data_IF_495216564878
#
_entry.id   IF_495216564878
#
_cell.length_a   1.000
_cell.length_b   1.000
_cell.length_c   1.000
_cell.angle_alpha   90.00
_cell.angle_beta   90.00
_cell.angle_gamma   90.00
#
_symmetry.space_group_name_H-M   'P 1'
#
loop_
_entity.id
_entity.type
_entity.pdbx_description
1 polymer ?
#
# COMPACT_ATOMS: atom_id res chain seq x y z
N UNK A 1 -5.01 -11.66 24.70
CA UNK A 1 -4.40 -12.69 25.37
C UNK A 1 -2.57 -12.72 25.66
N UNK A 2 -1.66 -12.90 26.59
CA UNK A 2 -0.60 -12.88 25.94
C UNK A 2 -0.38 -13.74 25.40
N UNK A 3 0.49 -13.74 24.03
CA UNK A 3 1.44 -14.07 22.86
C UNK A 3 2.54 -14.98 23.48
N UNK A 4 2.53 -16.27 23.92
CA UNK A 4 3.66 -16.64 24.83
C UNK A 4 4.06 -17.91 24.01
N UNK A 5 3.25 -18.42 22.98
CA UNK A 5 3.48 -19.65 22.00
C UNK A 5 2.84 -19.51 20.80
N UNK A 6 4.53 -19.68 19.58
CA UNK A 6 4.41 -19.29 17.94
C UNK A 6 2.90 -19.81 17.37
N UNK A 7 2.08 -20.67 18.65
CA UNK A 7 0.50 -21.16 17.82
C UNK A 7 -0.13 -19.82 18.11
N UNK A 8 -0.12 -19.12 19.11
CA UNK A 8 -1.00 -18.41 19.93
C UNK A 8 -0.60 -17.13 18.76
N UNK A 9 0.71 -16.46 18.36
CA UNK A 9 1.15 -15.76 17.33
C UNK A 9 0.39 -15.94 16.47
N UNK A 10 0.87 -17.00 15.34
CA UNK A 10 0.48 -17.32 14.37
C UNK A 10 -1.45 -17.39 14.24
N UNK A 11 -1.84 -17.27 15.43
CA UNK A 11 -4.04 -17.08 15.57
C UNK A 11 -3.98 -15.68 15.33
N UNK A 12 -3.06 -14.93 16.21
CA UNK A 12 -3.13 -13.64 16.25
C UNK A 12 -2.90 -13.01 14.95
N UNK A 13 -1.82 -13.00 13.87
CA UNK A 13 -1.40 -12.72 12.38
C UNK A 13 -2.73 -13.19 11.52
N UNK A 14 -3.29 -14.26 12.20
CA UNK A 14 -4.08 -14.62 10.92
C UNK A 14 -5.22 -13.52 11.62
N UNK A 15 -5.77 -13.35 12.99
CA UNK A 15 -6.93 -12.35 12.81
C UNK A 15 -6.73 -10.67 12.99
N UNK A 16 -5.51 -10.49 12.75
CA UNK A 16 -5.05 -9.34 12.16
C UNK A 16 -5.52 -9.22 10.62
N UNK A 17 -4.77 -10.09 9.84
CA UNK A 17 -4.92 -9.58 8.60
C UNK A 17 -6.37 -10.20 7.91
N UNK A 18 -7.21 -11.03 9.07
CA UNK A 18 -8.81 -11.04 8.72
C UNK A 18 -9.51 -9.75 8.94
N UNK A 19 -9.03 -9.52 9.61
CA UNK A 19 -9.86 -7.76 10.20
C UNK A 19 -9.04 -6.91 8.77
N UNK A 20 -7.61 -6.81 8.55
CA UNK A 20 -7.37 -5.52 7.49
C UNK A 20 -8.32 -6.30 5.81
N UNK A 21 -8.11 -7.35 5.63
CA UNK A 21 -9.00 -7.73 4.50
C UNK A 21 -10.43 -7.01 4.33
N UNK A 22 -11.27 -7.39 5.69
CA UNK A 22 -12.50 -7.07 5.82
C UNK A 22 -12.73 -5.13 6.17
N UNK A 23 -11.62 -4.51 6.28
CA UNK A 23 -11.41 -3.27 6.30
C UNK A 23 -10.83 -2.69 4.94
N UNK A 24 -9.77 -3.54 4.50
CA UNK A 24 -9.91 -3.05 2.25
C UNK A 24 -10.85 -3.34 1.44
N UNK A 25 -11.57 -4.22 2.28
CA UNK A 25 -12.78 -4.33 0.89
C UNK A 25 -13.47 -3.14 1.23
N UNK A 26 -13.65 -2.59 2.25
CA UNK A 26 -14.57 -1.07 2.07
C UNK A 26 -13.43 0.10 1.67
N UNK A 27 -12.49 0.10 1.40
CA UNK A 27 -11.37 0.75 0.62
C UNK A 27 -11.59 0.89 -0.52
N UNK A 28 -11.73 -0.44 -1.25
CA UNK A 28 -11.15 -0.66 -2.32
C UNK A 28 -12.55 0.05 -3.20
N UNK A 29 -13.88 -0.10 -2.55
CA UNK A 29 -15.01 0.48 -3.05
C UNK A 29 -14.71 1.75 -3.08
N UNK A 30 -14.44 2.90 -2.42
CA UNK A 30 -14.00 4.27 -2.26
C UNK A 30 -12.91 4.41 -3.27
N UNK A 31 -11.79 3.73 -3.34
CA UNK A 31 -10.60 3.78 -4.70
C UNK A 31 -11.11 3.64 -6.02
N UNK A 32 -12.24 2.75 -6.16
CA UNK A 32 -12.73 2.25 -7.72
C UNK A 32 -13.88 3.65 -7.96
N UNK A 33 -14.13 4.28 -6.85
CA UNK A 33 -15.23 5.74 -7.53
C UNK A 33 -14.05 6.34 -7.58
N UNK A 34 -13.23 6.62 -7.04
CA UNK A 34 -12.28 8.31 -7.67
C UNK A 34 -11.14 8.17 -8.72
N UNK A 35 -10.77 6.76 -9.07
CA UNK A 35 -10.26 6.66 -9.57
C UNK A 35 -10.72 6.95 -11.60
N UNK A 36 -10.25 7.50 -12.27
CA UNK A 36 -10.53 8.10 -13.32
C UNK A 36 -9.91 7.18 -14.66
N UNK A 37 -9.16 5.98 -14.55
CA UNK A 37 -8.76 5.20 -15.63
C UNK A 37 -9.37 3.71 -15.39
N UNK A 38 -10.24 3.67 -16.70
CA UNK A 38 -11.07 2.72 -16.61
C UNK A 38 -10.38 0.79 -16.73
N UNK A 39 -8.81 0.84 -16.73
CA UNK A 39 -7.89 -0.29 -16.71
C UNK A 39 -7.54 -0.62 -14.98
N UNK A 40 -7.88 0.18 -14.40
CA UNK A 40 -7.27 0.21 -12.78
C UNK A 40 -8.75 0.25 -12.27
N UNK A 41 -10.26 0.70 -13.02
CA UNK A 41 -11.19 0.14 -12.36
C UNK A 41 -11.81 -1.18 -12.42
N UNK A 42 -11.36 -1.63 -13.72
CA UNK A 42 -11.43 -3.10 -14.05
C UNK A 42 -10.52 -4.24 -12.94
N UNK A 43 -9.19 -3.59 -12.86
CA UNK A 43 -8.84 -4.15 -11.61
C UNK A 43 -9.38 -4.40 -10.70
N UNK A 44 -9.26 -3.02 -10.07
CA UNK A 44 -10.10 -3.01 -8.78
C UNK A 44 -11.19 -3.76 -8.49
N UNK A 45 -11.93 -4.23 -9.47
CA UNK A 45 -12.97 -5.04 -9.36
C UNK A 45 -12.91 -6.47 -9.54
N UNK A 46 -11.84 -6.73 -10.20
CA UNK A 46 -10.94 -8.00 -10.00
C UNK A 46 -10.67 -8.26 -8.53
N UNK A 47 -10.00 -7.38 -7.97
CA UNK A 47 -9.56 -7.04 -6.79
C UNK A 47 -10.19 -7.07 -5.47
N UNK A 48 -11.64 -6.67 -5.95
CA UNK A 48 -12.97 -6.24 -4.94
C UNK A 48 -12.94 -8.17 -4.82
N UNK A 49 -12.79 -8.71 -5.78
CA UNK A 49 -13.32 -10.46 -5.52
C UNK A 49 -12.36 -11.14 -4.95
N UNK A 50 -11.07 -10.79 -5.23
CA UNK A 50 -9.87 -11.58 -4.46
C UNK A 50 -10.04 -11.09 -2.94
N UNK A 51 -9.90 -10.40 -2.46
CA UNK A 51 -10.19 -9.76 -1.51
C UNK A 51 -11.98 -10.61 -0.59
N UNK A 52 -12.72 -10.98 -1.25
CA UNK A 52 -13.42 -11.61 -0.38
C UNK A 52 -13.15 -13.07 -0.57
N UNK A 53 -12.73 -13.79 -1.27
CA UNK A 53 -11.59 -15.04 -1.21
C UNK A 53 -10.66 -15.20 -0.61
N UNK A 54 -9.83 -14.35 0.26
CA UNK A 54 -8.57 -14.04 0.75
C UNK A 54 -9.34 -14.04 2.26
N UNK A 55 -10.64 -13.79 2.45
CA UNK A 55 -11.27 -13.70 3.75
C UNK A 55 -11.91 -15.24 4.01
N UNK A 56 -12.37 -15.37 3.01
CA UNK A 56 -12.80 -17.25 3.21
C UNK A 56 -11.76 -17.94 3.19
N UNK A 57 -10.36 -17.47 2.51
CA UNK A 57 -9.13 -18.43 2.43
C UNK A 57 -8.42 -18.56 4.13
N UNK A 58 -9.11 -17.09 4.69
CA UNK A 58 -8.02 -17.00 6.06
C UNK A 58 -9.26 -17.26 7.15
N UNK A 59 -10.41 -17.64 6.94
CA UNK A 59 -11.32 -18.64 7.93
C UNK A 59 -10.92 -20.28 7.68
N UNK A 60 -10.52 -20.51 6.85
CA UNK A 60 -9.98 -21.82 6.39
C UNK A 60 -8.57 -22.15 7.12
N UNK A 61 -7.78 -20.96 6.77
CA UNK A 61 -6.79 -21.21 7.91
C UNK A 61 -6.98 -21.24 9.36
N UNK A 62 -7.87 -20.60 10.15
CA UNK A 62 -8.11 -21.00 11.19
C UNK A 62 -8.96 -22.50 11.22
N UNK A 63 -9.38 -23.03 10.85
CA UNK A 63 -9.82 -23.98 10.79
C UNK A 63 -8.80 -25.30 10.76
N UNK A 64 -7.88 -24.69 9.49
CA UNK A 64 -6.84 -25.96 9.65
C UNK A 64 -5.72 -25.96 11.02
N UNK A 65 -5.50 -24.77 11.69
CA UNK A 65 -4.53 -24.95 12.61
C UNK A 65 -5.88 -25.24 13.91
N UNK A 66 -7.07 -25.53 14.02
CA UNK A 66 -7.73 -25.99 14.73
C UNK A 66 -8.31 -24.81 15.80
N UNK A 67 -8.54 -24.01 15.38
CA UNK A 67 -9.04 -22.56 16.16
C UNK A 67 -9.87 -22.07 15.65
N UNK A 68 -11.40 -21.00 16.33
CA UNK A 68 -12.10 -20.39 15.47
C UNK A 68 -11.62 -19.12 14.82
N UNK A 69 -12.25 -18.60 14.11
CA UNK A 69 -11.94 -17.36 13.35
C UNK A 69 -12.15 -15.98 13.50
N UNK A 70 -11.02 -15.36 14.19
CA UNK A 70 -11.71 -13.79 14.74
C UNK A 70 -11.28 -13.14 13.64
N UNK A 71 -11.63 -11.58 13.76
CA UNK A 71 -11.04 -10.69 13.41
C UNK A 71 -10.52 -10.01 14.87
N UNK A 72 -9.13 -9.94 14.78
CA UNK A 72 -8.44 -8.59 15.66
C UNK A 72 -8.24 -7.68 15.02
N UNK A 73 -8.37 -6.36 15.85
CA UNK A 73 -7.70 -5.13 15.23
C UNK A 73 -7.02 -4.76 14.49
N UNK A 74 -6.46 -5.09 13.43
CA UNK A 74 -5.79 -4.04 12.68
C UNK A 74 -5.42 -2.66 12.87
N UNK A 75 -4.64 -2.19 13.20
CA UNK A 75 -4.82 -0.63 13.47
C UNK A 75 -3.49 -0.14 12.38
N UNK A 76 -2.59 -0.77 11.95
CA UNK A 76 -2.33 -0.23 10.68
C UNK A 76 -3.46 0.20 9.20
N UNK A 77 -4.28 -1.41 8.91
CA UNK A 77 -5.53 -0.86 8.07
C UNK A 77 -6.23 0.03 8.32
N UNK A 78 -6.60 0.91 9.57
CA UNK A 78 -7.48 1.53 9.99
C UNK A 78 -6.25 2.53 9.46
N UNK A 79 -5.35 2.90 10.27
CA UNK A 79 -4.12 4.13 9.73
C UNK A 79 -4.49 4.48 8.48
N UNK A 80 -4.27 3.31 7.38
CA UNK A 80 -4.35 3.56 6.40
C UNK A 80 -5.37 4.01 5.39
N UNK A 81 -6.45 3.77 6.35
CA UNK A 81 -7.43 4.26 5.60
C UNK A 81 -8.17 5.63 6.35
N UNK A 82 -7.27 6.30 7.51
CA UNK A 82 -7.28 7.28 7.79
C UNK A 82 -6.45 8.59 7.44
N UNK A 83 -5.34 8.06 6.69
CA UNK A 83 -4.44 8.83 6.18
C UNK A 83 -5.15 9.08 4.59
N UNK A 84 -5.89 8.41 4.18
CA UNK A 84 -6.76 8.94 2.79
C UNK A 84 -7.52 9.25 3.19
N UNK A 85 -8.60 9.47 4.26
CA UNK A 85 -9.26 10.31 4.49
C UNK A 85 -9.45 11.61 4.81
N UNK A 86 -7.75 11.44 5.83
CA UNK A 86 -7.12 12.87 6.31
C UNK A 86 -6.69 13.62 4.93
N UNK A 87 -5.88 13.03 3.79
CA UNK A 87 -5.84 13.66 3.03
C UNK A 87 -6.87 14.21 2.26
N UNK A 88 -7.72 13.59 2.46
CA UNK A 88 -8.69 14.20 1.72
C UNK A 88 -9.43 15.49 1.77
N UNK A 89 -9.67 14.99 3.11
CA UNK A 89 -10.77 15.84 3.74
C UNK A 89 -9.95 17.60 4.14
N UNK A 90 -8.52 17.24 4.49
CA UNK A 90 -7.38 18.40 4.92
C UNK A 90 -6.42 19.44 3.77
N UNK A 91 -6.75 18.60 2.40
CA UNK A 91 -5.52 18.98 1.27
C UNK A 91 -6.49 19.43 0.34
N UNK A 92 -7.45 18.84 0.20
CA UNK A 92 -8.93 19.02 -0.90
C UNK A 92 -8.43 18.70 -2.20
N UNK A 93 -7.63 17.74 -2.32
CA UNK A 93 -6.83 17.53 -3.93
C UNK A 93 -7.73 17.90 -5.36
N UNK A 94 -7.01 18.13 -5.86
CA UNK A 94 -7.90 18.13 -7.43
C UNK A 94 -7.98 16.79 -7.91
N UNK A 95 -8.83 16.25 -8.94
CA UNK A 95 -8.93 14.77 -9.17
C UNK A 95 -7.95 14.09 -9.55
N UNK A 96 -6.71 14.82 -10.32
CA UNK A 96 -5.39 13.97 -10.66
C UNK A 96 -4.23 14.06 -9.67
N UNK A 97 -4.18 15.02 -8.63
CA UNK A 97 -3.68 14.90 -7.33
C UNK A 97 -4.23 13.91 -6.61
N UNK A 98 -5.71 13.68 -6.36
CA UNK A 98 -6.12 12.25 -5.30
C UNK A 98 -5.96 10.75 -6.56
N UNK A 99 -5.70 10.69 -7.87
CA UNK A 99 -5.75 9.78 -8.19
C UNK A 99 -4.21 9.67 -7.94
N UNK A 100 -3.03 10.17 -8.04
CA UNK A 100 -2.08 10.22 -7.87
C UNK A 100 -1.69 9.65 -6.14
N UNK A 101 -2.22 10.18 -5.21
CA UNK A 101 -2.65 10.09 -3.82
C UNK A 101 -2.87 8.44 -3.76
N UNK A 102 -3.81 7.71 -4.04
CA UNK A 102 -4.87 6.88 -4.58
C UNK A 102 -3.65 6.00 -4.67
N UNK A 103 -3.11 6.10 -5.59
CA UNK A 103 -2.23 4.97 -6.36
C UNK A 103 -1.16 4.38 -5.56
N UNK A 104 -0.23 5.44 -4.60
CA UNK A 104 0.60 5.36 -3.77
C UNK A 104 0.14 4.97 -2.18
N UNK A 105 -1.02 5.38 -2.17
CA UNK A 105 -1.58 4.79 -0.80
C UNK A 105 -2.20 3.69 -0.98
N UNK A 106 -2.54 3.24 -2.13
CA UNK A 106 -3.00 1.56 -2.28
C UNK A 106 -1.93 0.58 -2.76
N UNK A 107 -0.57 1.18 -2.74
CA UNK A 107 0.59 0.40 -2.70
C UNK A 107 0.98 -0.07 -1.42
N UNK A 108 0.96 1.18 -0.78
CA UNK A 108 1.04 1.06 0.72
C UNK A 108 0.19 -0.24 1.66
N UNK A 109 -1.39 0.11 1.06
CA UNK A 109 -1.87 -1.27 1.86
C UNK A 109 -1.54 -2.49 0.75
N UNK A 110 -1.04 -2.66 -0.46
CA UNK A 110 -0.43 -3.73 -0.69
C UNK A 110 0.39 -4.66 0.04
N UNK A 111 1.60 -3.36 0.31
CA UNK A 111 2.60 -4.05 0.58
C UNK A 111 2.59 -3.90 2.33
N UNK A 112 1.31 -3.64 3.31
CA UNK A 112 1.09 -4.17 4.07
C UNK A 112 0.14 -5.48 4.22
N UNK A 113 -0.47 -5.85 3.51
CA UNK A 113 -0.66 -7.28 2.95
C UNK A 113 0.49 -8.22 2.89
N UNK A 114 1.04 -7.86 1.74
CA UNK A 114 2.62 -8.78 1.16
C UNK A 114 3.36 -8.90 2.86
N UNK A 115 3.63 -7.99 3.45
CA UNK A 115 4.17 -8.39 4.96
C UNK A 115 3.39 -9.05 5.97
N UNK A 116 2.29 -8.90 6.18
CA UNK A 116 1.39 -9.93 6.91
C UNK A 116 1.30 -10.91 6.73
N UNK A 117 1.33 -11.34 5.35
CA UNK A 117 1.03 -12.77 4.91
C UNK A 117 2.72 -13.52 4.60
N UNK A 118 3.64 -13.02 4.26
CA UNK A 118 4.80 -13.70 3.81
C UNK A 118 5.36 -13.94 5.63
N UNK A 119 4.85 -12.53 6.91
CA UNK A 119 5.17 -13.10 8.26
C UNK A 119 3.87 -14.73 8.97
N UNK A 120 2.87 -14.17 8.70
CA UNK A 120 1.86 -15.38 8.81
C UNK A 120 2.34 -16.64 8.36
N UNK A 121 2.91 -17.01 7.09
CA UNK A 121 3.41 -18.13 6.20
C UNK A 121 4.40 -18.34 6.83
N UNK A 122 5.55 -17.44 7.37
CA UNK A 122 6.82 -18.03 8.35
C UNK A 122 6.33 -18.98 9.16
N UNK A 123 5.24 -18.47 10.37
CA UNK A 123 4.66 -18.94 11.28
C UNK A 123 4.07 -20.54 10.89
N UNK A 124 3.31 -20.67 10.34
CA UNK A 124 2.53 -21.60 9.85
C UNK A 124 3.56 -22.76 8.79
N UNK A 125 4.98 -22.18 8.54
CA UNK A 125 5.89 -23.26 8.20
C UNK A 125 6.67 -23.58 9.18
N UNK A 126 6.87 -22.85 10.32
CA UNK A 126 8.02 -23.22 11.69
C UNK A 126 6.42 -24.13 12.38
N UNK A 127 5.62 -24.06 12.48
CA UNK A 127 4.65 -25.05 12.93
C UNK A 127 4.48 -25.87 12.51
N UNK A 128 4.84 -26.17 11.21
CA UNK A 128 4.45 -27.56 10.13
C UNK A 128 2.84 -27.65 9.61
N UNK A 129 2.25 -26.44 9.49
CA UNK A 129 0.98 -25.84 9.11
C UNK A 129 0.76 -26.41 8.06
N UNK A 130 1.23 -26.86 6.98
CA UNK A 130 0.98 -27.33 5.42
C UNK A 130 0.20 -26.51 4.50
N UNK A 131 -1.08 -26.84 4.80
CA UNK A 131 -2.42 -26.72 4.05
C UNK A 131 -2.59 -25.04 4.44
N UNK A 132 -2.06 -24.36 5.71
CA UNK A 132 -2.39 -22.67 6.22
C UNK A 132 -1.43 -22.38 5.74
N UNK A 133 -0.39 -22.54 5.04
CA UNK A 133 1.26 -22.60 4.00
C UNK A 133 0.51 -21.96 2.77
N UNK A 134 -0.23 -23.41 1.99
CA UNK A 134 -0.66 -23.34 0.76
C UNK A 134 -2.09 -22.09 0.53
N UNK A 135 -2.78 -21.99 1.90
CA UNK A 135 -3.68 -21.09 1.81
C UNK A 135 -3.51 -19.53 1.25
N UNK A 136 -2.64 -19.16 2.14
CA UNK A 136 -1.70 -18.01 2.48
C UNK A 136 -1.12 -17.77 1.29
N UNK A 137 -0.24 -18.34 0.86
CA UNK A 137 0.68 -17.92 -0.20
C UNK A 137 -0.59 -17.96 -1.33
N UNK A 138 -1.85 -18.56 -1.47
CA UNK A 138 -2.37 -18.37 -2.55
C UNK A 138 -2.94 -16.50 -2.54
N UNK A 139 -3.70 -15.85 -1.05
CA UNK A 139 -3.90 -14.72 -1.30
C UNK A 139 -1.98 -13.89 -1.70
N UNK A 140 -1.10 -14.10 -1.10
CA UNK A 140 0.15 -13.10 -1.07
C UNK A 140 0.48 -12.88 -2.50
N UNK A 141 0.00 -14.08 -3.71
CA UNK A 141 0.13 -13.71 -5.24
C UNK A 141 -0.44 -13.12 -5.60
N UNK A 142 -1.77 -12.96 -5.07
CA UNK A 142 -2.71 -11.93 -5.44
C UNK A 142 -2.47 -10.63 -5.28
N UNK A 143 -1.96 -10.26 -3.90
CA UNK A 143 -1.34 -8.74 -3.30
C UNK A 143 -0.08 -8.69 -3.83
N UNK A 144 0.66 -9.73 -4.45
CA UNK A 144 2.34 -9.13 -5.31
C UNK A 144 1.98 -9.00 -6.72
N UNK A 145 0.41 -9.78 -7.49
CA UNK A 145 0.38 -9.40 -8.40
C UNK A 145 -0.53 -7.68 -8.25
N UNK A 146 -1.20 -7.44 -7.58
CA UNK A 146 -1.71 -5.90 -7.49
C UNK A 146 -1.14 -5.22 -7.33
N UNK A 147 -0.03 -5.20 -6.44
CA UNK A 147 1.18 -4.06 -6.04
C UNK A 147 2.04 -4.18 -7.49
N UNK A 148 2.36 -5.08 -7.96
CA UNK A 148 3.47 -5.11 -9.34
C UNK A 148 1.63 -3.61 -10.35
N UNK A 149 0.67 -4.25 -10.21
CA UNK A 149 -0.32 -3.31 -11.65
C UNK A 149 -0.43 -1.92 -10.87
N UNK A 150 0.00 -1.86 -9.65
CA UNK A 150 -0.75 -0.40 -9.06
C UNK A 150 1.11 0.58 -9.46
N UNK A 151 1.76 -0.26 -9.09
CA UNK A 151 3.76 0.52 -9.63
C UNK A 151 3.85 0.91 -10.76
N UNK A 152 3.47 -0.38 -11.72
CA UNK A 152 3.08 -0.01 -13.83
C UNK A 152 2.27 1.42 -13.61
N UNK A 153 0.89 1.54 -12.70
CA UNK A 153 -0.22 2.44 -12.95
C UNK A 153 0.41 3.70 -12.57
N UNK A 154 1.02 4.30 -11.06
CA UNK A 154 1.88 5.17 -10.42
C UNK A 154 2.57 5.47 -11.00
N UNK A 155 3.82 5.01 -11.95
CA UNK A 155 4.47 5.65 -12.81
C UNK A 155 3.96 5.60 -14.32
N UNK A 156 2.87 5.59 -14.42
CA UNK A 156 2.69 6.19 -16.14
C UNK A 156 1.50 7.14 -15.40
N UNK A 157 0.35 7.00 -14.52
CA UNK A 157 -0.09 8.71 -14.35
C UNK A 157 1.03 9.49 -13.67
N UNK A 158 2.05 9.20 -12.63
CA UNK A 158 3.03 10.48 -12.27
C UNK A 158 3.71 11.38 -13.89
N UNK A 159 4.06 10.37 -14.69
CA UNK A 159 4.39 10.80 -15.64
C UNK A 159 3.82 11.82 -16.59
N UNK A 160 1.83 11.85 -16.67
CA UNK A 160 1.70 11.97 -17.54
C UNK A 160 1.03 13.74 -16.83
N UNK A 161 0.97 13.45 -15.25
CA UNK A 161 0.40 14.64 -14.56
C UNK A 161 1.64 15.06 -14.49
N UNK A 162 2.58 15.33 -14.55
CA UNK A 162 4.00 15.94 -14.61
C UNK A 162 3.79 16.82 -15.86
N UNK A 163 3.96 15.97 -16.87
CA UNK A 163 3.72 16.91 -18.21
C UNK A 163 2.77 17.63 -18.43
N UNK A 164 1.44 17.41 -18.19
CA UNK A 164 0.73 18.67 -18.19
C UNK A 164 0.59 19.68 -17.29
N UNK A 165 1.39 19.29 -16.16
CA UNK A 165 1.67 20.49 -15.28
C UNK A 165 2.49 21.44 -15.87
N UNK A 166 3.96 21.10 -16.37
CA UNK A 166 5.01 21.82 -17.07
C UNK A 166 4.06 22.58 -18.65
N UNK A 167 3.22 22.51 -19.05
CA UNK A 167 2.70 22.77 -20.34
C UNK A 167 2.20 24.27 -20.39
N UNK A 168 1.32 24.14 -18.82
CA UNK A 168 0.67 25.05 -17.93
C UNK A 168 1.24 26.41 -17.65
N UNK A 169 2.63 26.46 -17.73
CA UNK A 169 3.45 28.01 -17.47
C UNK A 169 3.62 28.86 -19.04
N UNK A 170 3.18 28.05 -19.68
CA UNK A 170 3.90 28.97 -20.96
C UNK A 170 2.84 29.58 -21.43
N UNK A 171 1.52 30.23 -20.96
CA UNK A 171 0.43 30.98 -21.37
C UNK A 171 0.60 32.46 -20.64
N UNK A 172 1.41 33.34 -20.65
CA UNK A 172 1.37 34.61 -19.88
C UNK A 172 2.20 35.22 -20.33
N UNK A 173 2.41 35.15 -21.57
CA UNK A 173 2.54 36.99 -21.87
C UNK A 173 1.33 37.89 -23.10
N UNK A 174 0.91 38.70 -21.91
CA UNK A 174 0.15 39.50 -21.66
C UNK A 174 0.44 40.95 -22.94
N UNK A 175 0.08 41.59 -23.79
CA UNK A 175 0.78 41.99 -25.22
C UNK A 175 1.35 43.79 -24.00
N UNK A 176 2.27 43.82 -23.44
CA UNK A 176 2.74 45.03 -22.44
C UNK A 176 2.61 46.27 -23.97
N UNK A 177 1.48 46.81 -23.85
CA UNK A 177 1.35 48.40 -24.27
C UNK A 177 2.37 49.33 -24.18
N UNK A 178 2.96 50.05 -24.89
CA UNK A 178 3.38 50.99 -24.92
C UNK A 178 3.35 52.22 -24.08
N UNK A 179 3.84 52.48 -23.10
CA UNK A 179 3.87 53.93 -22.24
C UNK A 179 4.52 55.28 -22.96
N UNK A 180 3.53 55.88 -23.37
CA UNK A 180 3.37 57.21 -24.03
C UNK A 180 3.39 58.30 -22.49
N UNK A 181 4.28 59.10 -22.38
CA UNK A 181 4.25 60.58 -21.36
C UNK A 181 3.15 61.29 -21.02
N UNK A 182 3.70 62.47 -20.00
CA UNK A 182 2.66 63.50 -19.34
C UNK A 182 2.37 63.10 -17.78
N UNK A 183 2.68 63.79 -17.00
CA UNK A 183 2.90 65.31 -16.46
C UNK A 183 1.63 65.67 -16.04
N UNK A 184 2.02 66.31 -14.89
CA UNK A 184 1.21 67.17 -13.68
C UNK A 184 1.27 67.17 -12.18
N UNK A 185 1.89 67.71 -11.96
CA UNK A 185 1.93 67.79 -10.11
C UNK A 185 0.80 68.59 -9.43
N UNK A 186 0.18 68.33 -8.16
CA UNK A 186 -0.15 68.92 -7.34
C UNK A 186 -1.35 70.34 -7.07
N UNK A 187 -2.07 69.94 -6.02
CA UNK A 187 -3.02 71.02 -5.55
C UNK A 187 -3.52 70.64 -4.12
N UNK A 188 -3.21 71.48 -2.85
CA UNK A 188 -3.43 71.26 -1.70
C UNK A 188 -5.20 71.65 -1.12
N UNK A 189 -5.42 71.05 0.24
CA UNK A 189 -6.23 71.72 0.96
C UNK A 189 -7.18 70.84 1.23
N UNK A 190 -8.37 71.07 2.22
CA UNK A 190 -7.94 71.16 3.48
C UNK A 190 -9.27 71.49 4.69
N UNK A 191 -10.18 70.51 5.57
CA UNK A 191 -10.62 70.24 6.69
C UNK A 191 -12.08 70.86 6.18
N UNK A 192 -12.98 70.65 6.99
CA UNK A 192 -13.37 70.32 8.50
C UNK A 192 -15.15 70.07 8.59
N UNK A 193 -14.83 69.13 9.60
CA UNK A 193 -16.19 68.93 10.35
C UNK A 193 -17.65 68.38 10.12
N UNK A 194 -18.36 67.65 10.57
CA UNK A 194 -19.34 66.96 10.49
C UNK A 194 -19.53 65.87 11.89
N UNK A 195 -20.48 66.48 13.26
CA UNK A 195 -20.58 65.11 14.40
C UNK A 195 -21.57 64.44 14.05
N UNK A 196 -21.62 63.66 15.01
CA UNK A 196 -22.88 62.65 15.91
C UNK A 196 -23.92 61.55 15.55
N UNK A 197 -23.65 60.56 15.61
CA UNK A 197 -24.68 59.77 16.51
C UNK A 197 -24.98 58.19 16.40
N UNK A 198 -24.90 57.97 16.96
CA UNK A 198 -25.60 56.42 17.16
C UNK A 198 -24.70 55.11 18.02
N UNK A 199 -25.05 54.94 19.11
CA UNK A 199 -24.93 53.38 19.92
C UNK A 199 -25.29 52.38 19.51
N UNK A 200 -24.88 51.29 19.82
CA UNK A 200 -24.47 50.47 20.81
C UNK A 200 -24.20 49.13 20.45
N UNK A 201 -22.74 48.34 21.17
CA UNK A 201 -22.78 47.32 22.06
C UNK A 201 -23.32 46.16 21.65
N UNK A 202 -22.04 45.09 21.75
CA UNK A 202 -21.95 43.54 22.09
C UNK A 202 -20.47 42.77 21.68
N UNK A 203 -19.55 42.93 22.77
CA UNK A 203 -19.27 42.11 23.72
C UNK A 203 -19.06 40.63 22.82
N UNK A 204 -17.99 39.57 22.68
CA UNK A 204 -17.18 38.49 23.44
C UNK A 204 -15.59 38.81 22.92
N UNK A 205 -15.35 38.46 23.84
CA UNK A 205 -13.60 38.23 24.19
C UNK A 205 -13.35 36.69 24.04
N UNK A 206 -12.27 36.57 23.57
CA UNK A 206 -11.37 34.91 23.97
C UNK A 206 -10.18 35.07 23.48
N UNK A 207 -9.09 35.67 24.42
CA UNK A 207 -7.95 35.51 24.10
C UNK A 207 -7.16 34.09 24.38
N UNK A 208 -6.22 33.45 23.41
CA UNK A 208 -5.86 32.71 23.25
C UNK A 208 -3.76 33.39 22.96
N UNK A 209 -3.98 33.16 24.41
CA UNK A 209 -1.80 33.40 24.28
C UNK A 209 -1.28 31.99 24.51
N UNK A 210 -0.32 32.74 23.24
CA UNK A 210 1.26 31.73 23.25
C UNK A 210 1.67 31.97 24.22
N UNK A 211 2.08 30.65 25.08
CA UNK A 211 3.18 30.35 26.13
C UNK A 211 4.24 29.05 25.11
N UNK A 212 5.24 29.21 24.80
CA UNK A 212 6.51 28.45 24.79
C UNK A 212 6.86 28.43 26.34
N UNK A 213 7.38 27.08 26.80
CA UNK A 213 8.14 27.11 27.77
C UNK A 213 9.57 25.74 26.97
N UNK A 214 10.55 26.41 27.33
CA UNK A 214 12.11 25.92 27.09
C UNK A 214 12.57 25.35 28.58
N UNK A 215 12.97 23.77 28.10
CA UNK A 215 13.73 23.32 29.01
C UNK A 215 14.72 22.56 28.82
N UNK A 216 16.03 23.08 29.29
CA UNK A 216 16.62 22.07 28.74
C UNK A 216 17.67 20.82 29.65
N UNK A 217 18.05 19.71 29.10
CA UNK A 217 19.61 19.82 29.54
C UNK A 217 19.33 18.04 29.80
N UNK A 218 20.78 17.30 28.95
CA UNK A 218 20.96 16.01 29.41
C UNK A 218 21.75 15.30 28.43
N UNK A 219 22.95 15.69 28.21
CA UNK A 219 24.22 14.94 27.42
C UNK A 219 25.32 13.39 27.95
N UNK A 220 24.69 12.78 27.31
CA UNK A 220 25.96 11.41 27.26
C UNK A 220 26.23 11.16 25.92
N UNK A 221 27.41 11.51 25.67
CA UNK A 221 28.40 10.67 24.89
C UNK A 221 29.00 9.74 25.43
N UNK A 222 28.50 8.38 24.68
CA UNK A 222 30.08 7.14 25.39
C UNK A 222 30.13 6.18 23.48
N UNK A 223 31.54 6.38 22.87
CA UNK A 223 31.51 5.67 22.03
C UNK A 223 32.27 4.50 22.18
N UNK A 224 31.78 3.89 21.47
CA UNK A 224 33.05 2.75 20.74
C UNK A 224 32.47 2.48 19.07
N UNK A 225 33.81 2.68 18.74
CA UNK A 225 34.10 2.28 17.35
C UNK A 225 35.17 1.53 17.19
N UNK A 226 35.05 0.07 16.58
CA UNK A 226 36.18 -0.95 17.10
C UNK A 226 35.52 -1.68 15.47
N UNK A 227 35.63 -2.00 14.25
CA UNK A 227 35.71 -2.79 13.00
C UNK A 227 36.52 -2.57 12.48
N UNK A 228 38.09 -2.84 11.96
CA UNK A 228 38.83 -2.45 11.54
C UNK A 228 39.34 -3.97 10.63
N UNK A 229 39.25 -4.06 8.91
CA UNK A 229 40.04 -4.62 8.40
C UNK A 229 39.90 -6.23 8.33
N UNK A 230 40.21 -6.75 6.87
CA UNK A 230 40.72 -7.05 5.89
C UNK A 230 40.30 -8.29 5.58
N UNK A 231 40.08 -7.78 3.82
CA UNK A 231 40.16 -9.20 2.80
C UNK A 231 41.10 -10.45 3.29
N UNK A 232 40.79 -11.68 2.77
CA UNK A 232 42.11 -11.96 1.37
C UNK A 232 40.65 -13.32 0.54
N UNK A 233 40.93 -13.29 -0.07
CA UNK A 233 40.73 -14.59 -1.54
C UNK A 233 41.42 -15.28 -1.14
N UNK A 234 40.78 -16.96 -1.52
CA UNK A 234 41.78 -17.98 -2.10
C UNK A 234 41.09 -19.09 -2.24
N UNK A 235 39.72 -19.72 -3.21
CA UNK A 235 40.66 -20.42 -4.43
C UNK A 235 41.08 -21.66 -4.23
N UNK A 236 40.72 -22.36 -5.57
CA UNK A 236 41.38 -23.81 -5.98
C UNK A 236 40.27 -25.26 -5.76
N UNK A 237 39.68 -25.66 -6.59
CA UNK A 237 40.02 -26.90 -7.68
C UNK A 237 39.82 -27.93 -7.40
N UNK A 238 39.13 -28.96 -7.74
CA UNK A 238 39.43 -30.13 -8.98
C UNK A 238 38.47 -30.92 -8.88
N UNK A 239 37.89 -30.68 -10.26
CA UNK A 239 38.15 -32.23 -11.15
C UNK A 239 37.25 -33.35 -11.27
N UNK A 240 36.18 -33.75 -12.14
CA UNK A 240 35.85 -33.46 -13.25
C UNK A 240 36.29 -35.37 -13.77
N UNK A 241 35.10 -35.45 -14.49
CA UNK A 241 35.64 -36.94 -15.34
C UNK A 241 34.73 -37.98 -14.72
N UNK A 242 34.17 -39.08 -15.64
CA UNK A 242 33.72 -39.42 -16.97
C UNK A 242 32.96 -40.32 -17.18
N UNK A 243 32.28 -40.09 -18.32
CA UNK A 243 32.08 -40.88 -19.11
C UNK A 243 30.57 -42.25 -18.80
N UNK A 244 29.79 -42.93 -19.64
CA UNK A 244 29.76 -43.11 -21.24
C UNK A 244 28.88 -44.26 -21.38
N UNK A 245 28.01 -44.29 -22.33
CA UNK A 245 27.68 -45.92 -23.10
C UNK A 245 26.23 -45.97 -21.94
N UNK A 246 25.00 -47.31 -22.34
CA UNK A 246 24.96 -47.04 -24.09
C UNK A 246 23.72 -47.28 -24.42
N UNK A 247 23.15 -47.35 -25.88
CA UNK A 247 21.94 -47.11 -26.56
C UNK A 247 21.16 -48.82 -27.00
N UNK A 248 19.97 -48.96 -27.16
CA UNK A 248 19.18 -49.53 -27.86
C UNK A 248 18.65 -50.77 -26.87
N UNK A 249 17.19 -51.11 -27.18
CA UNK A 249 16.77 -51.20 -28.51
C UNK A 249 15.55 -52.15 -27.97
N UNK A 250 14.40 -52.39 -28.72
CA UNK A 250 13.56 -53.67 -28.18
C UNK A 250 12.16 -53.35 -28.54
N UNK A 251 11.49 -53.67 -29.18
CA UNK A 251 10.28 -53.61 -30.35
C UNK A 251 9.46 -54.65 -29.94
N UNK A 252 8.01 -54.48 -29.89
CA UNK A 252 6.97 -55.44 -29.72
C UNK A 252 6.75 -57.14 -29.95
N UNK A 253 5.36 -56.95 -28.65
CA UNK A 253 4.84 -58.30 -29.48
C UNK A 253 3.30 -58.22 -28.78
N UNK A 254 2.44 -58.55 -29.56
CA UNK A 254 1.05 -58.51 -29.19
C UNK A 254 0.83 -59.94 -29.37
N UNK A 255 -0.10 -60.52 -28.35
CA UNK A 255 -0.62 -61.84 -28.07
C UNK A 255 -2.02 -61.84 -27.66
N UNK A 256 -3.20 -61.46 -27.96
CA UNK A 256 -4.53 -61.45 -27.92
C UNK A 256 -4.85 -62.73 -27.31
N UNK A 257 -5.87 -63.01 -26.71
CA UNK A 257 -6.18 -64.34 -26.02
C UNK A 257 -7.40 -64.07 -25.97
N UNK A 258 -8.70 -64.76 -26.41
CA UNK A 258 -10.22 -64.51 -25.99
C UNK A 258 -10.61 -65.56 -25.76
N UNK A 259 -11.52 -65.68 -24.75
CA UNK A 259 -12.69 -66.30 -24.41
C UNK A 259 -12.93 -65.77 -23.06
N UNK A 260 -14.47 -66.11 -22.68
CA UNK A 260 -15.49 -66.55 -22.93
C UNK A 260 -16.28 -66.56 -21.87
N UNK A 261 -17.75 -66.70 -21.83
CA UNK A 261 -19.14 -66.85 -20.57
C UNK A 261 -19.42 -65.40 -20.28
N UNK A 262 -20.95 -64.95 -20.40
CA UNK A 262 -22.05 -65.16 -21.04
C UNK A 262 -22.43 -66.09 -19.22
N UNK A 263 -23.69 -64.91 -18.96
CA UNK A 263 -24.84 -65.00 -17.55
C UNK A 263 -25.24 -63.55 -17.33
N UNK A 264 -26.07 -63.52 -17.37
CA UNK A 264 -27.47 -63.62 -17.07
C UNK A 264 -27.94 -63.56 -15.72
N UNK A 265 -28.63 -61.83 -15.54
CA UNK A 265 -29.07 -61.61 -14.89
C UNK A 265 -29.71 -60.20 -14.51
#
# INVERSE_FOLDING_TARGET
>A
MPATELKELLKHELGDMHYAEQKILRMLGTMNRESSNPKMKERLEEHLTETYEQIERLKRAFEVIGEEAVAEKCHAAIGLKEEHDSFVREEQPSPPMLEAFDLGNGLRVEHYEIAGYRSAIALAQALGENECVALLTESLREEEAMATFIERSASRALKLISATMDEGEEEEEGPRRGRSSGAGTAGRTAAKSGARGGAKAADTGAKSASKSASGKGGASKSASKTANKSASKTASKSASKSASGGAKSGSARKTAARSGGRGKG
#
